data_IF_455749515060
#
_entry.id   IF_455749515060
#
_cell.length_a   1.000
_cell.length_b   1.000
_cell.length_c   1.000
_cell.angle_alpha   90.00
_cell.angle_beta   90.00
_cell.angle_gamma   90.00
#
_symmetry.space_group_name_H-M   'P 1'
#
loop_
_entity.id
_entity.type
_entity.pdbx_description
1 polymer ?
#
# COMPACT_ATOMS: atom_id res chain seq x y z
N UNK A 1 -2.07 -5.82 33.72
CA UNK A 1 -2.46 -5.28 32.27
C UNK A 1 -1.70 -5.42 30.95
N UNK A 2 -2.27 -6.95 29.63
CA UNK A 2 -2.15 -7.12 28.71
C UNK A 2 -1.89 -5.92 28.11
N UNK A 3 -0.31 -5.42 27.69
CA UNK A 3 -0.28 -4.59 26.69
C UNK A 3 -0.75 -4.57 25.11
N UNK A 4 -1.56 -3.72 25.18
CA UNK A 4 -2.50 -3.88 23.38
C UNK A 4 -2.21 -2.90 22.44
N UNK A 5 -1.59 -3.34 21.10
CA UNK A 5 -1.23 -3.02 20.31
C UNK A 5 -1.73 -1.54 20.14
N UNK A 6 -1.26 -0.58 19.36
CA UNK A 6 -1.93 0.82 19.17
C UNK A 6 -2.31 0.24 17.66
N UNK A 7 -4.02 1.51 17.93
CA UNK A 7 -5.02 1.02 16.41
C UNK A 7 -4.15 1.01 15.64
N UNK A 8 -4.22 0.53 14.38
CA UNK A 8 -3.58 1.11 12.85
C UNK A 8 -4.53 1.93 12.49
N UNK A 9 -3.93 3.40 12.08
CA UNK A 9 -4.84 4.27 11.10
C UNK A 9 -5.24 3.69 9.87
N UNK A 10 -6.80 3.83 9.61
CA UNK A 10 -6.84 3.00 8.18
C UNK A 10 -7.62 4.25 7.44
N UNK A 11 -8.27 3.95 6.72
CA UNK A 11 -8.85 4.71 5.53
C UNK A 11 -10.33 4.95 5.78
N UNK A 12 -11.49 5.26 4.93
CA UNK A 12 -12.78 5.15 5.06
C UNK A 12 -13.08 3.72 4.74
N UNK A 13 -12.15 3.67 3.24
CA UNK A 13 -12.49 1.93 3.15
C UNK A 13 -11.87 1.17 3.72
N UNK A 14 -11.16 1.20 4.91
CA UNK A 14 -11.06 0.00 5.17
C UNK A 14 -8.90 -0.41 5.35
N UNK A 15 -8.33 0.93 4.38
CA UNK A 15 -6.76 0.38 3.79
C UNK A 15 -6.14 0.91 5.18
N UNK A 16 -5.19 0.43 5.55
CA UNK A 16 -4.29 1.05 6.29
C UNK A 16 -3.73 1.93 5.90
N UNK A 17 -3.65 3.24 6.26
CA UNK A 17 -3.01 4.52 5.66
C UNK A 17 -1.35 4.32 5.23
N UNK A 18 -0.38 3.42 5.60
CA UNK A 18 1.15 3.40 5.36
C UNK A 18 0.78 2.51 3.87
N UNK A 19 -0.01 2.19 3.40
CA UNK A 19 -0.05 1.51 2.08
C UNK A 19 -0.75 2.78 1.16
N UNK A 20 -1.09 3.53 1.37
CA UNK A 20 -1.64 4.74 0.34
C UNK A 20 -0.73 6.30 0.92
N UNK A 21 -0.10 6.43 1.81
CA UNK A 21 0.88 7.58 2.02
C UNK A 21 1.90 7.56 1.29
N UNK A 22 2.20 8.39 0.33
CA UNK A 22 2.80 9.05 -0.90
C UNK A 22 2.63 8.60 -1.96
N UNK A 23 1.69 8.03 -2.27
CA UNK A 23 1.07 7.38 -3.51
C UNK A 23 0.78 8.71 -4.40
N UNK A 24 1.04 8.84 -5.66
CA UNK A 24 0.56 10.13 -5.96
C UNK A 24 -1.12 10.01 -6.42
N UNK A 25 -1.63 8.57 -6.42
CA UNK A 25 -3.35 9.21 -6.66
C UNK A 25 -3.73 8.26 -5.47
N UNK A 26 -4.07 8.47 -4.32
CA UNK A 26 -4.38 7.37 -3.36
C UNK A 26 -5.72 6.95 -3.67
N UNK A 27 -6.38 7.35 -4.01
CA UNK A 27 -7.57 6.87 -4.24
C UNK A 27 -7.95 5.47 -5.41
N UNK A 28 -7.29 5.94 -6.13
CA UNK A 28 -6.48 4.56 -7.41
C UNK A 28 -6.08 3.54 -6.39
N UNK A 29 -4.72 3.71 -5.69
CA UNK A 29 -4.19 2.53 -5.17
C UNK A 29 -4.54 1.90 -3.96
N UNK A 30 -5.67 2.73 -3.26
CA UNK A 30 -6.80 2.25 -2.02
C UNK A 30 -7.65 1.13 -3.17
N UNK A 31 -8.35 1.41 -4.30
CA UNK A 31 -9.07 0.47 -5.48
C UNK A 31 -8.23 -0.54 -5.65
N UNK A 32 -7.02 -0.52 -5.73
CA UNK A 32 -6.27 -1.50 -6.49
C UNK A 32 -5.74 -2.31 -5.18
N UNK A 33 -5.51 -1.79 -3.93
CA UNK A 33 -5.37 -2.68 -3.25
C UNK A 33 -6.71 -3.51 -2.83
N UNK A 34 -7.75 -2.95 -2.83
CA UNK A 34 -9.51 -3.50 -2.53
C UNK A 34 -9.31 -4.97 -3.60
N UNK A 35 -9.53 -4.50 -4.41
CA UNK A 35 -8.98 -5.54 -6.07
C UNK A 35 -8.07 -6.67 -5.78
N UNK A 36 -6.95 -6.45 -5.27
CA UNK A 36 -5.55 -7.47 -5.33
C UNK A 36 -6.12 -8.37 -4.19
N UNK A 37 -6.38 -7.85 -2.72
CA UNK A 37 -7.09 -8.20 -1.80
C UNK A 37 -8.60 -9.33 -2.19
N UNK A 38 -8.85 -8.71 -3.06
CA UNK A 38 -10.25 -10.05 -3.04
C UNK A 38 -9.53 -11.01 -4.43
N UNK A 39 -9.05 -10.75 -5.08
CA UNK A 39 -8.66 -11.52 -5.81
C UNK A 39 -7.59 -12.68 -5.46
N UNK A 40 -6.63 -12.38 -4.44
CA UNK A 40 -5.96 -13.15 -2.98
C UNK A 40 -6.99 -14.33 -2.29
N UNK A 41 -8.28 -13.44 -1.65
CA UNK A 41 -8.79 -14.49 -1.48
C UNK A 41 -9.56 -15.27 -1.97
N UNK A 42 -9.63 -15.37 -2.84
CA UNK A 42 -10.31 -16.40 -4.35
C UNK A 42 -9.09 -17.11 -4.76
N UNK A 43 -8.11 -16.91 -4.48
CA UNK A 43 -6.73 -17.49 -4.87
C UNK A 43 -6.64 -17.27 -6.55
N UNK A 44 -7.24 -16.61 -6.74
CA UNK A 44 -6.67 -16.08 -8.35
C UNK A 44 -5.35 -14.70 -8.79
N UNK A 45 -4.77 -14.94 -7.59
CA UNK A 45 -3.54 -13.83 -7.89
C UNK A 45 -2.24 -14.77 -7.81
N UNK A 46 -1.98 -14.73 -9.14
CA UNK A 46 -0.81 -14.98 -9.43
C UNK A 46 0.41 -14.26 -9.13
N UNK A 47 1.81 -14.84 -8.64
CA UNK A 47 3.04 -14.48 -8.66
C UNK A 47 3.50 -13.44 -9.33
N UNK A 48 3.47 -13.69 -10.57
CA UNK A 48 3.51 -12.79 -11.74
C UNK A 48 2.93 -11.12 -11.85
N UNK A 49 1.01 -11.34 -11.01
CA UNK A 49 0.50 -10.17 -11.30
C UNK A 49 1.23 -9.84 -9.93
N UNK A 50 1.38 -10.31 -8.48
CA UNK A 50 2.03 -9.37 -7.48
C UNK A 50 3.45 -9.00 -7.47
N UNK A 51 4.51 -9.32 -8.35
CA UNK A 51 5.64 -8.86 -8.95
C UNK A 51 4.52 -7.63 -9.79
N UNK A 52 4.04 -7.88 -10.57
CA UNK A 52 3.42 -6.57 -11.08
C UNK A 52 2.91 -5.03 -10.80
N UNK A 53 2.19 -5.78 -9.57
CA UNK A 53 1.74 -4.71 -8.69
C UNK A 53 2.49 -3.95 -7.79
N UNK A 54 3.14 -4.81 -7.28
CA UNK A 54 4.88 -4.48 -6.55
C UNK A 54 5.61 -3.36 -7.37
N UNK A 55 5.80 -3.55 -8.64
CA UNK A 55 6.48 -2.50 -9.67
C UNK A 55 5.76 -1.81 -10.28
N UNK A 56 4.50 -1.63 -10.21
CA UNK A 56 3.87 -0.48 -10.05
C UNK A 56 3.51 0.47 -8.88
N UNK A 57 3.46 -0.43 -7.61
CA UNK A 57 3.36 0.59 -6.44
C UNK A 57 4.57 1.24 -6.16
N UNK A 58 5.75 0.92 -6.40
CA UNK A 58 7.15 1.33 -6.14
C UNK A 58 7.24 2.37 -6.66
N UNK A 59 6.75 2.45 -8.20
CA UNK A 59 6.66 3.81 -9.30
C UNK A 59 5.89 4.94 -9.13
N UNK A 60 4.40 4.42 -8.24
CA UNK A 60 3.64 5.14 -7.98
C UNK A 60 3.73 6.25 -6.68
N UNK A 61 4.71 6.55 -6.89
CA UNK A 61 5.13 7.36 -5.19
C UNK A 61 5.43 9.04 -5.77
N UNK A 62 5.13 10.13 -5.47
CA UNK A 62 5.41 11.09 -4.88
C UNK A 62 6.86 11.82 -5.26
N UNK A 63 7.30 12.47 -5.42
CA UNK A 63 8.83 12.77 -5.43
C UNK A 63 9.01 13.31 -4.84
N UNK A 64 8.36 13.90 -3.53
CA UNK A 64 9.00 14.56 -2.23
C UNK A 64 8.79 13.00 -1.29
N UNK A 65 8.06 12.56 -1.80
CA UNK A 65 7.86 10.81 -0.99
C UNK A 65 9.04 10.55 -1.00
N UNK A 66 9.51 10.03 -2.55
CA UNK A 66 10.87 9.01 -3.05
C UNK A 66 11.75 10.02 -2.46
N UNK A 67 12.01 11.26 -1.81
CA UNK A 67 13.29 11.97 -1.36
C UNK A 67 13.38 12.10 -0.07
N UNK A 68 12.20 12.35 0.59
CA UNK A 68 12.40 11.96 1.82
C UNK A 68 12.92 10.30 2.22
N UNK A 69 12.32 9.42 1.62
CA UNK A 69 12.75 7.87 2.01
C UNK A 69 14.17 7.45 1.53
N UNK A 70 14.87 8.32 0.22
CA UNK A 70 16.22 8.24 0.14
C UNK A 70 16.97 8.77 1.19
N UNK A 71 16.97 10.09 1.74
CA UNK A 71 17.43 10.95 3.06
C UNK A 71 16.94 10.38 4.30
N UNK A 72 16.31 9.45 4.24
CA UNK A 72 16.33 8.69 5.64
C UNK A 72 17.47 7.13 5.27
N UNK A 73 17.91 7.26 4.73
CA UNK A 73 18.23 5.87 4.10
C UNK A 73 19.67 6.03 4.24
N UNK A 74 20.29 7.21 3.43
CA UNK A 74 21.86 7.78 3.40
C UNK A 74 21.92 8.63 4.95
#
# INVERSE_FOLDING_TARGET
MTRKFAKVKKTKRGVAQKYIRGAKNPKAQEAEIKRTAEKYRKGKLTKAEMERIAKKRSKNVTKSYKKASQKKRG
#
